data_IF_605268237105
#
_entry.id   IF_605268237105
#
_cell.length_a   1.000
_cell.length_b   1.000
_cell.length_c   1.000
_cell.angle_alpha   90.00
_cell.angle_beta   90.00
_cell.angle_gamma   90.00
#
_symmetry.space_group_name_H-M   'P 1'
#
loop_
_entity.id
_entity.type
_entity.pdbx_description
1 polymer ?
#
# COMPACT_ATOMS: atom_id res chain seq x y z
N UNK A 1 3.90 10.03 36.10
CA UNK A 1 4.70 9.12 35.72
C UNK A 1 3.86 8.24 34.15
N UNK A 2 2.57 7.98 34.60
CA UNK A 2 2.03 7.03 33.97
C UNK A 2 1.61 7.52 32.59
N UNK A 3 1.14 8.97 32.45
CA UNK A 3 0.51 9.69 31.11
C UNK A 3 2.12 10.12 30.38
N UNK A 4 3.46 10.29 31.17
CA UNK A 4 4.90 10.07 30.28
C UNK A 4 4.92 8.70 29.99
N UNK A 5 4.36 7.43 30.08
CA UNK A 5 4.56 6.57 29.51
C UNK A 5 3.83 5.82 28.96
N UNK A 6 2.40 5.86 28.29
CA UNK A 6 1.32 6.12 27.52
C UNK A 6 2.05 7.12 26.30
N UNK A 7 2.81 7.91 26.38
CA UNK A 7 2.86 9.07 25.41
C UNK A 7 4.20 8.60 24.49
N UNK A 8 5.41 7.58 25.61
CA UNK A 8 6.14 6.93 24.91
C UNK A 8 6.16 5.84 24.30
N UNK A 9 5.12 5.07 24.80
CA UNK A 9 4.72 4.18 24.13
C UNK A 9 3.76 4.23 22.81
N UNK A 10 3.21 5.17 22.32
CA UNK A 10 2.34 5.29 21.48
C UNK A 10 3.55 6.02 20.44
N UNK A 11 4.36 6.86 20.96
CA UNK A 11 5.59 6.83 19.61
C UNK A 11 6.36 6.29 19.60
N UNK A 12 6.54 5.34 20.04
CA UNK A 12 7.51 4.44 19.77
C UNK A 12 6.66 3.21 18.71
N UNK A 13 5.54 3.08 18.60
CA UNK A 13 4.57 2.19 18.08
C UNK A 13 4.55 2.72 16.81
N UNK A 14 4.39 4.16 16.74
CA UNK A 14 4.34 4.99 14.94
C UNK A 14 5.45 5.43 14.61
N UNK A 15 6.93 5.60 15.23
CA UNK A 15 8.10 5.20 14.90
C UNK A 15 8.17 4.15 14.24
N UNK A 16 8.34 2.92 15.10
CA UNK A 16 8.95 1.77 14.14
C UNK A 16 7.55 1.02 12.82
N UNK A 17 6.46 1.30 13.44
CA UNK A 17 5.29 1.17 12.23
C UNK A 17 5.98 2.10 11.43
N UNK A 18 6.02 3.45 11.37
CA UNK A 18 6.32 4.32 9.51
C UNK A 18 7.26 3.70 9.17
N UNK A 19 8.67 3.46 10.20
CA UNK A 19 10.20 3.09 9.54
C UNK A 19 9.79 1.55 8.94
N UNK A 20 9.21 0.79 9.02
CA UNK A 20 8.74 -0.54 9.04
C UNK A 20 7.76 -0.44 7.84
N UNK A 21 6.85 0.56 7.68
CA UNK A 21 6.18 0.91 6.29
C UNK A 21 6.95 1.37 5.09
N UNK A 22 7.69 2.25 5.54
CA UNK A 22 8.62 2.70 4.44
C UNK A 22 9.53 1.94 3.83
N UNK A 23 10.43 0.94 4.67
CA UNK A 23 11.40 -0.39 4.78
C UNK A 23 10.33 -1.05 3.70
N UNK A 24 9.13 -1.69 3.91
CA UNK A 24 8.81 -2.47 3.18
C UNK A 24 8.20 -2.49 1.73
N UNK A 25 8.07 -0.91 1.64
CA UNK A 25 7.53 -0.39 0.12
C UNK A 25 9.43 -0.40 -0.55
N UNK A 26 10.02 0.17 0.07
CA UNK A 26 11.33 -0.08 -0.42
C UNK A 26 12.01 -1.11 -0.70
N UNK A 27 11.74 -2.30 -0.07
CA UNK A 27 12.45 -3.48 -0.65
C UNK A 27 11.77 -4.17 -2.10
N UNK A 28 10.36 -3.76 -1.70
CA UNK A 28 9.39 -4.15 -2.53
C UNK A 28 9.58 -3.87 -4.33
N UNK A 29 10.11 -2.58 -3.95
CA UNK A 29 10.45 -1.79 -5.24
C UNK A 29 11.85 -1.91 -5.97
N UNK A 30 12.94 -1.51 -4.98
CA UNK A 30 14.11 -2.08 -4.97
C UNK A 30 14.73 -2.35 -5.99
N UNK A 31 14.44 -3.40 -6.90
CA UNK A 31 15.12 -3.91 -8.19
C UNK A 31 14.32 -3.55 -9.34
N UNK A 32 13.34 -2.87 -9.23
CA UNK A 32 12.68 -1.86 -10.66
C UNK A 32 13.59 -0.95 -11.54
N UNK A 33 14.79 -0.33 -10.24
CA UNK A 33 15.27 0.79 -10.94
C UNK A 33 17.17 0.03 -11.08
N UNK A 34 16.95 -1.19 -10.63
CA UNK A 34 18.42 -1.70 -11.13
C UNK A 34 18.53 -3.30 -11.73
N UNK A 35 17.51 -2.83 -12.93
CA UNK A 35 16.53 -4.49 -13.39
C UNK A 35 17.83 -4.93 -14.41
N UNK A 36 18.27 -3.83 -15.38
CA UNK A 36 19.56 -3.97 -16.49
C UNK A 36 21.13 -4.47 -14.95
N UNK A 37 21.57 -4.01 -14.31
CA UNK A 37 22.74 -4.28 -13.19
C UNK A 37 22.44 -5.54 -13.09
N UNK A 38 21.38 -6.08 -12.35
CA UNK A 38 21.06 -7.29 -11.83
C UNK A 38 21.14 -8.59 -13.23
N UNK A 39 20.80 -8.04 -14.59
CA UNK A 39 20.78 -8.75 -15.68
C UNK A 39 22.56 -9.20 -16.32
N UNK A 40 22.75 -8.24 -16.41
CA UNK A 40 24.11 -8.00 -16.71
C UNK A 40 24.56 -8.71 -15.83
N UNK A 41 24.82 -9.45 -14.35
CA UNK A 41 25.17 -10.48 -13.26
C UNK A 41 24.95 -11.92 -13.92
N UNK A 42 24.05 -11.98 -14.76
CA UNK A 42 23.20 -13.50 -14.48
C UNK A 42 22.82 -13.54 -16.19
N UNK A 43 23.91 -14.80 -16.92
CA UNK A 43 24.18 -15.08 -17.79
C UNK A 43 23.21 -16.00 -18.27
N UNK A 44 22.09 -15.09 -19.24
CA UNK A 44 21.13 -16.36 -20.59
C UNK A 44 19.60 -15.86 -19.46
N UNK A 45 20.30 -14.95 -18.51
CA UNK A 45 18.71 -14.07 -17.67
C UNK A 45 17.83 -12.80 -18.64
N UNK A 46 17.08 -13.68 -19.04
CA UNK A 46 16.23 -12.04 -20.14
C UNK A 46 15.23 -11.09 -19.01
N UNK A 47 15.08 -10.52 -19.52
CA UNK A 47 14.22 -9.05 -19.00
C UNK A 47 12.51 -10.10 -18.58
N UNK A 48 11.89 -11.02 -19.09
CA UNK A 48 10.98 -11.30 -18.61
C UNK A 48 11.43 -12.58 -17.59
N UNK A 49 12.53 -13.20 -17.79
CA UNK A 49 13.00 -13.76 -16.85
C UNK A 49 12.89 -13.33 -15.17
N UNK A 50 14.03 -12.02 -15.28
CA UNK A 50 13.84 -11.31 -13.83
C UNK A 50 12.71 -11.00 -13.73
N UNK A 51 11.58 -10.71 -14.58
CA UNK A 51 10.43 -9.80 -14.09
C UNK A 51 9.75 -11.30 -13.39
N UNK A 52 9.90 -12.23 -14.15
CA UNK A 52 8.90 -13.54 -13.54
C UNK A 52 9.77 -13.64 -12.13
N UNK A 53 11.34 -13.63 -11.76
CA UNK A 53 12.06 -14.25 -10.33
C UNK A 53 11.40 -13.09 -9.36
N UNK A 54 11.25 -11.55 -9.78
CA UNK A 54 10.81 -10.83 -9.11
C UNK A 54 9.53 -10.85 -8.40
N UNK A 55 8.41 -11.13 -9.33
CA UNK A 55 7.41 -11.94 -9.04
C UNK A 55 6.80 -12.67 -7.97
N UNK A 56 7.76 -13.35 -7.79
CA UNK A 56 7.83 -14.36 -6.66
C UNK A 56 7.57 -13.20 -5.26
N UNK A 57 8.87 -12.64 -4.99
CA UNK A 57 8.08 -11.60 -3.92
C UNK A 57 6.80 -11.15 -3.49
N UNK A 58 6.49 -11.15 -4.57
CA UNK A 58 4.99 -9.68 -4.41
C UNK A 58 3.87 -11.16 -4.44
N UNK A 59 4.05 -12.27 -5.13
CA UNK A 59 3.34 -13.56 -4.72
C UNK A 59 3.49 -13.97 -3.27
N UNK A 60 4.72 -14.03 -2.83
CA UNK A 60 4.91 -14.59 -1.34
C UNK A 60 4.29 -13.34 -0.93
N UNK A 61 4.40 -12.37 -0.47
CA UNK A 61 3.71 -10.96 0.07
C UNK A 61 2.32 -11.08 -0.21
N UNK A 62 1.88 -11.10 -0.90
CA UNK A 62 0.31 -11.21 -0.76
C UNK A 62 -0.37 -12.68 -0.04
N UNK A 63 0.41 -13.73 -0.28
CA UNK A 63 -0.45 -14.75 0.40
C UNK A 63 0.07 -14.94 1.84
N UNK A 64 1.44 -14.37 2.25
CA UNK A 64 1.84 -14.25 3.43
C UNK A 64 1.25 -13.42 4.81
N UNK A 65 0.15 -12.80 3.93
CA UNK A 65 -0.25 -11.38 5.12
C UNK A 65 -1.67 -12.19 5.74
N UNK A 66 -2.00 -13.18 5.25
CA UNK A 66 -3.08 -13.89 6.06
C UNK A 66 -2.36 -14.92 7.38
N UNK A 67 -1.04 -15.89 7.14
CA UNK A 67 -0.54 -15.92 8.34
C UNK A 67 0.05 -15.35 9.22
N UNK A 68 0.62 -14.19 8.61
CA UNK A 68 1.21 -12.91 9.93
C UNK A 68 0.08 -12.32 10.38
N UNK A 69 -1.07 -11.96 9.82
CA UNK A 69 -2.18 -11.37 10.59
C UNK A 69 -2.68 -12.62 11.82
N UNK A 70 -3.16 -13.64 11.35
CA UNK A 70 -2.93 -15.18 12.72
C UNK A 70 -2.30 -15.22 13.55
N UNK A 71 -0.99 -15.11 13.14
CA UNK A 71 0.17 -14.97 13.80
C UNK A 71 -0.05 -13.75 14.87
N UNK A 72 0.39 -12.71 14.32
CA UNK A 72 -0.16 -11.46 15.25
C UNK A 72 -1.26 -11.46 16.32
N UNK A 73 -2.11 -12.00 16.19
CA UNK A 73 -3.60 -11.90 16.94
C UNK A 73 -3.23 -13.22 17.68
N UNK A 74 -2.39 -14.26 17.57
CA UNK A 74 -1.84 -15.23 18.40
C UNK A 74 -0.73 -14.56 19.58
N UNK A 75 0.05 -14.56 18.86
CA UNK A 75 1.69 -13.99 19.68
C UNK A 75 1.74 -12.50 20.17
N UNK A 76 1.28 -11.62 19.22
CA UNK A 76 1.16 -10.27 19.55
C UNK A 76 2.19 -10.15 18.55
N UNK A 77 1.87 -7.87 18.14
CA UNK A 77 2.43 -7.69 17.48
C UNK A 77 4.12 -7.66 17.37
N UNK A 78 4.90 -7.45 18.09
CA UNK A 78 5.96 -6.65 18.08
C UNK A 78 7.05 -8.36 17.64
N UNK A 79 6.77 -9.39 18.69
CA UNK A 79 7.58 -9.99 17.87
C UNK A 79 7.94 -10.54 16.19
N UNK A 80 6.17 -9.85 15.74
CA UNK A 80 6.06 -10.46 14.31
C UNK A 80 6.57 -8.78 13.33
N UNK A 81 6.94 -7.85 14.13
CA UNK A 81 7.33 -6.60 13.46
C UNK A 81 9.50 -6.95 13.75
N UNK A 82 9.80 -7.57 14.49
CA UNK A 82 10.72 -7.81 14.76
C UNK A 82 11.63 -9.27 13.69
N UNK A 83 10.48 -10.29 13.53
CA UNK A 83 10.68 -10.84 12.73
C UNK A 83 10.41 -10.53 11.03
N UNK A 84 9.77 -9.15 10.42
CA UNK A 84 9.76 -8.46 9.62
C UNK A 84 10.97 -7.91 9.13
N UNK A 85 12.06 -6.97 10.16
CA UNK A 85 12.49 -7.02 9.38
C UNK A 85 14.03 -8.16 9.87
N UNK A 86 14.15 -9.17 10.52
CA UNK A 86 15.17 -9.86 10.14
C UNK A 86 14.84 -10.80 9.08
N UNK A 87 13.63 -10.92 8.50
CA UNK A 87 13.71 -11.71 7.68
C UNK A 87 13.57 -10.76 6.07
N UNK A 88 13.61 -9.82 6.11
CA UNK A 88 13.84 -8.90 5.22
C UNK A 88 14.41 -8.71 4.69
N UNK A 89 15.92 -8.31 5.84
CA UNK A 89 17.15 -7.75 6.03
C UNK A 89 18.18 -9.71 5.63
N UNK A 90 17.50 -10.73 6.26
CA UNK A 90 18.31 -11.81 5.45
C UNK A 90 18.00 -11.84 3.84
N UNK A 91 16.54 -11.81 3.66
CA UNK A 91 16.08 -11.49 1.74
C UNK A 91 17.05 -11.18 1.34
N UNK A 92 17.68 -9.61 2.22
CA UNK A 92 18.32 -8.35 1.19
C UNK A 92 19.89 -9.38 0.90
N UNK A 93 20.39 -9.60 2.09
CA UNK A 93 21.65 -10.59 2.15
C UNK A 93 21.77 -11.77 0.96
N UNK A 94 20.74 -12.51 1.01
CA UNK A 94 20.52 -13.66 0.43
C UNK A 94 20.40 -12.93 -1.37
N UNK A 95 19.99 -11.75 -1.74
CA UNK A 95 19.48 -11.59 -2.75
C UNK A 95 20.73 -10.48 -3.39
N UNK A 96 21.44 -9.95 -2.54
CA UNK A 96 22.93 -9.56 -2.72
C UNK A 96 23.92 -10.45 -2.68
N UNK A 97 23.94 -11.63 -2.28
CA UNK A 97 24.79 -12.61 -2.48
C UNK A 97 24.81 -13.19 -3.31
N UNK A 98 23.86 -13.64 -4.29
CA UNK A 98 23.05 -14.46 -4.65
C UNK A 98 24.12 -14.65 -6.61
N UNK A 99 24.66 -15.94 -6.68
CA UNK A 99 25.93 -16.25 -7.48
C UNK A 99 24.70 -16.73 -9.05
N UNK A 100 23.80 -17.21 -8.29
CA UNK A 100 22.74 -17.82 -9.68
C UNK A 100 21.04 -17.55 -9.54
N UNK A 101 20.25 -17.88 -10.27
CA UNK A 101 19.05 -17.62 -10.56
C UNK A 101 18.17 -18.09 -9.24
N UNK A 102 18.48 -18.83 -8.64
CA UNK A 102 17.73 -19.98 -7.94
C UNK A 102 17.92 -19.17 -6.17
N UNK A 103 18.98 -18.80 -6.05
CA UNK A 103 19.68 -17.87 -5.01
C UNK A 103 19.20 -16.54 -5.17
N UNK A 104 18.75 -16.03 -6.10
CA UNK A 104 18.10 -14.79 -6.75
C UNK A 104 16.67 -15.35 -5.92
N UNK A 105 16.22 -16.13 -6.87
CA UNK A 105 14.44 -16.08 -6.15
C UNK A 105 14.25 -16.54 -4.96
N UNK A 106 15.43 -16.87 -4.26
CA UNK A 106 14.84 -17.76 -2.79
C UNK A 106 15.50 -16.26 -1.99
N UNK A 107 16.32 -15.60 -2.65
CA UNK A 107 16.12 -14.20 -2.05
C UNK A 107 14.78 -12.60 -1.90
N UNK A 108 14.56 -12.91 -3.49
CA UNK A 108 13.07 -12.36 -3.73
C UNK A 108 12.17 -13.23 -2.49
N UNK A 109 12.13 -14.09 -2.78
CA UNK A 109 10.89 -15.02 -1.58
C UNK A 109 11.14 -14.46 -0.23
N UNK A 110 12.08 -14.46 0.52
CA UNK A 110 12.61 -14.09 2.20
C UNK A 110 12.10 -12.67 1.67
N UNK A 111 12.34 -11.78 1.27
CA UNK A 111 12.10 -10.42 1.04
C UNK A 111 10.66 -10.62 1.27
N UNK A 112 9.77 -11.16 -0.01
CA UNK A 112 8.37 -11.41 0.26
C UNK A 112 7.55 -11.76 1.21
N UNK A 113 8.28 -13.15 2.16
CA UNK A 113 7.55 -13.44 3.07
C UNK A 113 8.44 -12.13 4.30
N UNK A 114 9.28 -11.71 4.78
CA UNK A 114 9.81 -10.80 5.20
C UNK A 114 8.60 -9.39 5.32
N UNK A 115 8.73 -9.14 4.12
CA UNK A 115 7.49 -7.93 3.93
C UNK A 115 6.01 -7.83 4.15
N UNK A 116 5.68 -9.56 4.47
CA UNK A 116 4.16 -9.40 3.73
C UNK A 116 3.22 -9.06 5.86
N UNK A 117 4.69 -9.87 6.40
CA UNK A 117 4.44 -9.39 8.05
C UNK A 117 4.23 -8.42 8.12
N UNK A 118 4.48 -6.95 7.94
CA UNK A 118 4.61 -5.23 7.88
C UNK A 118 2.80 -4.91 7.93
N UNK A 119 1.97 -5.08 6.91
CA UNK A 119 0.64 -4.52 6.88
C UNK A 119 0.14 -4.98 8.20
N UNK A 120 -0.61 -6.54 7.52
CA UNK A 120 -1.45 -6.64 9.12
C UNK A 120 -1.13 -6.76 10.47
N UNK A 121 0.40 -6.83 10.36
CA UNK A 121 1.01 -6.31 12.33
C UNK A 121 0.65 -4.97 12.21
N UNK A 122 1.39 -4.33 11.49
CA UNK A 122 2.13 -2.76 11.54
C UNK A 122 0.50 -2.50 11.99
N UNK A 123 -0.67 -2.36 11.10
CA UNK A 123 -1.51 -1.97 10.78
C UNK A 123 -2.52 -2.36 12.60
N UNK A 124 -2.61 -3.30 12.82
CA UNK A 124 -3.25 -3.82 13.74
C UNK A 124 -2.66 -3.23 15.35
N UNK A 125 -1.37 -3.18 15.56
CA UNK A 125 -0.13 -2.27 16.28
C UNK A 125 -1.00 -1.22 16.50
N UNK A 126 -0.99 -0.49 15.31
CA UNK A 126 -1.42 0.92 15.43
C UNK A 126 -2.76 1.22 16.00
N UNK A 127 -3.69 0.27 15.05
CA UNK A 127 -5.35 0.43 15.82
C UNK A 127 -5.49 -0.05 17.60
N UNK A 128 -3.98 -0.66 18.06
CA UNK A 128 -4.34 -1.09 19.43
C UNK A 128 -4.19 -0.27 20.53
N UNK A 129 -2.73 0.38 19.63
CA UNK A 129 -1.57 0.67 20.40
C UNK A 129 -1.79 2.01 20.37
N UNK A 130 -2.54 2.95 20.00
CA UNK A 130 -2.68 4.46 19.70
C UNK A 130 -4.02 5.04 19.68
N UNK A 131 -4.04 5.96 20.77
CA UNK A 131 -5.04 6.32 20.92
C UNK A 131 -5.82 7.30 20.09
N UNK A 132 -5.31 7.80 19.09
CA UNK A 132 -5.99 7.94 18.11
C UNK A 132 -5.22 7.79 16.69
N UNK A 133 -5.94 6.46 16.04
CA UNK A 133 -5.03 5.44 15.09
C UNK A 133 -5.74 5.95 14.18
N UNK A 134 -6.20 6.89 13.77
CA UNK A 134 -7.09 7.03 12.20
C UNK A 134 -5.91 8.09 12.03
N UNK A 135 -5.48 9.30 12.92
CA UNK A 135 -4.19 10.45 12.19
C UNK A 135 -2.61 9.58 12.32
N UNK A 136 -2.77 8.20 13.31
CA UNK A 136 -1.48 7.28 13.06
C UNK A 136 -1.15 6.54 11.89
N UNK A 137 -2.41 6.53 11.80
CA UNK A 137 -2.40 5.15 9.79
C UNK A 137 -2.19 6.33 9.16
N UNK A 138 -2.91 7.84 9.02
CA UNK A 138 -2.10 8.78 8.24
C UNK A 138 -1.02 8.96 7.77
N UNK A 139 -0.57 9.17 9.47
CA UNK A 139 0.94 9.68 8.72
C UNK A 139 1.76 8.43 8.65
N UNK A 140 1.63 7.27 8.89
CA UNK A 140 2.16 5.97 8.73
C UNK A 140 2.09 5.44 7.20
N UNK A 141 0.89 6.14 6.65
CA UNK A 141 0.40 5.80 5.21
C UNK A 141 1.63 6.61 4.37
N UNK A 142 1.89 8.48 4.67
CA UNK A 142 2.90 8.79 3.99
C UNK A 142 4.14 8.74 4.37
N UNK A 143 4.71 7.66 5.02
CA UNK A 143 6.03 6.90 5.01
C UNK A 143 5.90 5.62 4.04
N UNK A 144 4.79 5.02 4.03
CA UNK A 144 4.67 4.40 2.92
C UNK A 144 4.96 4.44 1.40
N UNK A 145 4.28 5.60 1.10
CA UNK A 145 4.35 6.87 0.14
C UNK A 145 5.51 7.00 -0.03
N UNK A 146 5.88 7.70 0.83
CA UNK A 146 7.74 7.87 0.77
C UNK A 146 8.90 6.66 0.42
N UNK A 147 8.99 5.50 0.95
CA UNK A 147 9.26 4.74 0.52
C UNK A 147 9.13 4.27 -0.87
N UNK A 148 7.90 3.86 -1.17
CA UNK A 148 7.72 3.95 -2.62
C UNK A 148 8.61 5.04 -3.52
N UNK A 149 8.27 6.29 -3.28
CA UNK A 149 8.71 7.48 -4.39
C UNK A 149 10.50 6.79 -3.92
N UNK A 150 10.87 6.83 -2.65
CA UNK A 150 12.10 6.75 -2.31
C UNK A 150 13.19 5.21 -3.04
N UNK A 151 12.64 4.32 -2.99
CA UNK A 151 13.46 3.43 -3.54
C UNK A 151 13.78 2.99 -4.43
N UNK A 152 13.46 3.66 -5.85
CA UNK A 152 14.34 3.88 -7.10
C UNK A 152 15.44 4.83 -6.39
N UNK A 153 15.53 5.64 -5.73
CA UNK A 153 16.59 6.68 -5.40
C UNK A 153 18.04 5.64 -4.88
N UNK A 154 17.11 5.18 -3.79
CA UNK A 154 18.20 4.07 -2.59
C UNK A 154 18.87 3.44 -3.68
N UNK A 155 18.04 2.25 -4.14
CA UNK A 155 18.71 1.61 -5.39
C UNK A 155 19.80 2.14 -6.20
N UNK A 156 19.52 3.21 -6.98
CA UNK A 156 20.57 3.72 -7.99
C UNK A 156 21.91 4.47 -7.06
N UNK A 157 21.52 4.90 -6.03
CA UNK A 157 22.85 5.74 -5.20
C UNK A 157 23.54 4.63 -4.58
N UNK A 158 23.02 3.89 -4.01
CA UNK A 158 23.68 2.35 -3.49
C UNK A 158 24.51 1.77 -3.96
N UNK A 159 24.07 1.92 -5.81
CA UNK A 159 24.63 0.87 -6.59
C UNK A 159 26.06 2.29 -7.21
N UNK A 160 25.77 3.29 -7.39
CA UNK A 160 26.67 4.02 -7.91
C UNK A 160 27.90 4.45 -6.91
N UNK A 161 27.33 4.35 -6.00
CA UNK A 161 28.27 5.02 -4.53
C UNK A 161 29.74 3.59 -4.49
N UNK A 162 29.06 2.26 -4.93
CA UNK A 162 29.87 1.00 -3.93
C UNK A 162 30.23 0.71 -6.04
N UNK A 163 29.76 1.05 -7.11
CA UNK A 163 29.86 0.29 -8.14
C UNK A 163 29.14 -1.08 -8.41
N UNK A 164 28.27 -1.74 -7.68
CA UNK A 164 27.97 -2.98 -7.29
C UNK A 164 26.26 -2.98 -7.14
N UNK A 165 25.38 -3.68 -7.80
CA UNK A 165 23.75 -3.39 -7.36
C UNK A 165 23.36 -4.16 -6.26
N UNK A 166 24.31 -5.27 -5.81
CA UNK A 166 24.47 -5.28 -4.89
C UNK A 166 24.12 -5.33 -3.54
N UNK A 167 25.00 -4.18 -3.21
CA UNK A 167 25.22 -2.95 -2.40
C UNK A 167 23.66 -2.91 -2.12
N UNK A 168 22.49 -2.17 -2.98
CA UNK A 168 21.37 -2.05 -3.03
C UNK A 168 20.78 -3.03 -1.80
N UNK A 169 20.97 -3.79 -1.70
CA UNK A 169 19.92 -4.93 -0.68
C UNK A 169 20.80 -5.38 0.37
N UNK A 170 22.21 -5.59 0.24
CA UNK A 170 22.93 -5.83 1.27
C UNK A 170 23.23 -4.43 2.14
N UNK A 171 23.37 -3.55 1.70
CA UNK A 171 23.41 -1.96 2.50
C UNK A 171 22.41 -1.81 3.33
N UNK A 172 20.98 -2.29 2.72
CA UNK A 172 20.16 -1.71 3.49
C UNK A 172 19.55 -3.12 4.62
N UNK A 173 20.41 -4.19 4.73
CA UNK A 173 20.08 -4.66 5.32
C UNK A 173 20.65 -4.74 6.73
N UNK A 174 21.51 -3.67 6.99
CA UNK A 174 22.05 -3.35 8.18
C UNK A 174 21.50 -2.38 8.95
N UNK A 175 20.31 -1.60 8.64
CA UNK A 175 19.39 -0.67 9.32
C UNK A 175 18.55 -1.46 9.51
N UNK A 176 18.13 -2.51 8.86
CA UNK A 176 16.85 -3.33 8.78
C UNK A 176 17.38 -4.28 10.43
N UNK A 177 18.65 -4.59 10.53
CA UNK A 177 19.10 -5.69 11.55
C UNK A 177 18.88 -4.58 12.75
N UNK A 178 19.69 -3.47 12.57
CA UNK A 178 19.80 -2.31 13.78
C UNK A 178 18.44 -1.86 14.46
N UNK A 179 16.98 -2.20 13.37
CA UNK A 179 15.69 -1.61 13.44
C UNK A 179 15.46 -3.03 14.46
N UNK A 180 15.71 -4.00 14.17
CA UNK A 180 15.03 -5.34 15.16
C UNK A 180 15.39 -5.00 16.06
N UNK A 181 16.70 -4.78 16.89
CA UNK A 181 17.60 -4.64 17.84
C UNK A 181 16.68 -3.56 18.82
N UNK A 182 16.76 -2.55 17.89
CA UNK A 182 16.24 -1.44 18.75
C UNK A 182 14.52 -1.59 18.88
N UNK A 183 13.74 -2.04 18.26
CA UNK A 183 12.53 -2.59 18.51
C UNK A 183 12.33 -3.51 19.33
N UNK A 184 13.22 -5.01 19.52
CA UNK A 184 13.39 -5.74 20.97
C UNK A 184 13.38 -4.75 22.09
N UNK A 185 14.60 -4.06 22.07
CA UNK A 185 14.81 -3.28 23.30
C UNK A 185 13.10 -2.25 23.96
N UNK A 186 12.64 -1.99 23.07
CA UNK A 186 12.08 -0.88 22.93
C UNK A 186 10.32 -1.27 23.37
N UNK A 187 10.14 -0.49 24.79
CA UNK A 187 8.31 -0.64 25.28
C UNK A 187 7.45 -0.28 24.09
N UNK A 188 6.78 -0.90 23.48
CA UNK A 188 5.34 -0.83 22.52
C UNK A 188 4.06 -1.32 22.99
N UNK A 189 4.40 -1.23 24.36
CA UNK A 189 3.31 -2.09 25.13
C UNK A 189 2.94 -3.54 25.30
N UNK A 190 2.70 -4.02 26.21
CA UNK A 190 2.85 -5.69 26.24
C UNK A 190 1.19 -6.18 25.69
N UNK A 191 1.32 -7.13 25.27
CA UNK A 191 0.09 -8.16 24.75
C UNK A 191 -1.26 -7.40 25.39
N UNK A 192 -1.91 -6.10 24.88
CA UNK A 192 -2.91 -5.68 25.48
C UNK A 192 -4.03 -7.16 25.29
N UNK A 193 -4.03 -7.42 26.39
CA UNK A 193 -5.12 -8.29 26.76
C UNK A 193 -6.33 -7.66 26.04
N UNK A 194 -7.26 -8.29 25.94
CA UNK A 194 -8.74 -7.74 25.35
C UNK A 194 -9.37 -6.44 26.35
N UNK A 195 -8.83 -6.66 27.46
CA UNK A 195 -9.10 -5.88 28.31
C UNK A 195 -9.46 -4.53 28.60
N UNK A 196 -8.93 -4.07 28.16
CA UNK A 196 -8.36 -2.21 27.90
C UNK A 196 -9.23 -1.85 26.80
N UNK A 197 -9.51 -2.21 25.82
CA UNK A 197 -10.69 -1.25 24.68
C UNK A 197 -12.15 -1.53 25.66
N UNK A 198 -12.44 -1.38 26.77
CA UNK A 198 -13.76 -1.16 27.01
C UNK A 198 -14.49 -0.05 26.54
N UNK A 199 -14.30 0.54 25.83
CA UNK A 199 -15.04 1.29 25.09
C UNK A 199 -16.02 1.16 24.01
N UNK A 200 -17.08 1.08 23.99
CA UNK A 200 -17.94 0.63 23.02
C UNK A 200 -17.51 -1.32 22.23
N UNK A 201 -18.16 -2.12 22.93
CA UNK A 201 -18.81 -3.37 22.27
C UNK A 201 -19.53 -2.78 22.06
N UNK A 202 -19.27 -2.35 20.35
CA UNK A 202 -20.58 -2.14 19.22
C UNK A 202 -20.92 -3.99 19.00
N UNK A 203 -22.32 -4.59 19.94
CA UNK A 203 -22.81 -5.41 19.69
C UNK A 203 -22.62 -5.93 17.69
N UNK A 204 -22.10 -6.64 17.22
CA UNK A 204 -21.64 -7.51 16.44
C UNK A 204 -23.47 -7.59 15.48
N UNK A 205 -24.28 -7.14 15.24
CA UNK A 205 -25.61 -7.54 14.61
C UNK A 205 -25.29 -7.46 13.27
N UNK A 206 -26.50 -8.26 12.87
CA UNK A 206 -26.52 -8.77 11.53
C UNK A 206 -25.84 -8.36 10.62
N UNK A 207 -25.88 -6.84 10.37
CA UNK A 207 -25.42 -5.85 9.20
C UNK A 207 -23.94 -5.65 9.20
N UNK A 208 -23.67 -6.13 10.58
CA UNK A 208 -21.77 -5.95 10.52
C UNK A 208 -21.07 -6.28 9.55
N UNK A 209 -21.30 -7.77 9.33
CA UNK A 209 -20.83 -8.94 8.44
C UNK A 209 -20.76 -8.38 7.25
N UNK A 210 -21.92 -7.91 6.91
CA UNK A 210 -22.16 -7.53 5.45
C UNK A 210 -21.27 -6.33 5.54
N UNK A 211 -21.40 -5.14 6.13
CA UNK A 211 -20.66 -3.96 5.96
C UNK A 211 -19.36 -4.48 5.50
N UNK A 212 -18.87 -5.15 6.30
CA UNK A 212 -17.66 -5.43 6.16
C UNK A 212 -17.33 -6.22 4.71
N UNK A 213 -18.30 -7.01 4.62
CA UNK A 213 -17.87 -7.49 3.26
C UNK A 213 -18.14 -6.67 1.94
N UNK A 214 -19.32 -5.74 2.32
CA UNK A 214 -18.73 -4.71 1.04
C UNK A 214 -17.71 -4.04 0.83
N UNK A 215 -17.00 -3.38 2.34
CA UNK A 215 -16.17 -2.52 2.26
C UNK A 215 -14.53 -3.32 1.60
N UNK A 216 -14.63 -5.11 2.19
CA UNK A 216 -13.82 -5.56 1.48
C UNK A 216 -13.59 -5.88 0.16
N UNK A 217 -15.06 -5.68 -0.67
CA UNK A 217 -14.95 -5.39 -2.04
C UNK A 217 -14.63 -4.55 -2.58
N UNK A 218 -15.14 -3.85 -2.30
CA UNK A 218 -14.63 -1.90 -2.72
C UNK A 218 -12.85 -2.06 -2.12
N UNK A 219 -12.18 -2.75 -1.09
CA UNK A 219 -10.72 -2.42 -1.39
C UNK A 219 -10.20 -3.42 -2.13
N UNK A 220 -10.73 -4.59 -2.72
CA UNK A 220 -10.68 -5.68 -3.67
C UNK A 220 -10.42 -4.58 -5.21
N UNK A 221 -11.60 -3.93 -5.65
CA UNK A 221 -11.36 -3.22 -6.50
C UNK A 221 -10.79 -1.56 -6.54
N UNK A 222 -10.67 -1.54 -5.75
CA UNK A 222 -9.24 -0.49 -5.11
C UNK A 222 -7.94 -1.12 -5.31
N UNK A 223 -7.54 -2.62 -4.76
CA UNK A 223 -6.56 -2.87 -5.44
C UNK A 223 -6.37 -2.92 -6.84
N UNK A 224 -7.18 -3.30 -7.43
CA UNK A 224 -7.25 -3.49 -9.16
C UNK A 224 -6.94 -1.89 -9.39
N UNK A 225 -7.92 -0.95 -9.57
CA UNK A 225 -7.48 0.14 -9.98
C UNK A 225 -5.94 1.23 -9.87
N UNK A 226 -6.12 1.38 -8.44
CA UNK A 226 -4.51 1.78 -7.77
C UNK A 226 -3.52 0.71 -8.89
N UNK A 227 -3.61 -0.71 -8.82
CA UNK A 227 -2.37 -1.03 -10.06
C UNK A 227 -2.12 -1.02 -11.05
N UNK A 228 -3.56 -0.53 -11.55
CA UNK A 228 -3.79 -0.10 -12.86
C UNK A 228 -2.94 1.09 -13.00
N UNK A 229 -3.13 2.12 -12.08
CA UNK A 229 -2.86 3.73 -12.32
C UNK A 229 -0.76 3.53 -11.83
N UNK A 230 -0.52 2.79 -10.38
CA UNK A 230 0.65 2.65 -10.32
C UNK A 230 1.75 2.19 -11.77
N UNK A 231 1.38 1.54 -12.10
CA UNK A 231 1.81 0.82 -13.09
C UNK A 231 2.34 1.44 -14.74
N UNK A 232 1.17 2.23 -14.73
CA UNK A 232 1.17 3.61 -15.85
C UNK A 232 1.59 4.42 -15.67
N UNK A 233 0.84 5.01 -14.89
CA UNK A 233 1.20 6.66 -13.98
C UNK A 233 2.77 6.96 -14.99
N UNK A 234 4.09 6.65 -14.58
CA UNK A 234 4.95 6.96 -15.16
C UNK A 234 5.02 7.23 -16.53
N UNK A 235 4.92 6.01 -17.23
CA UNK A 235 4.61 6.36 -18.46
C UNK A 235 3.97 7.73 -19.15
N UNK A 236 2.85 7.28 -18.74
CA UNK A 236 1.75 8.41 -18.80
C UNK A 236 1.86 9.58 -18.47
N UNK A 237 2.57 9.93 -17.07
CA UNK A 237 4.09 10.98 -17.20
C UNK A 237 4.82 11.44 -18.21
N UNK A 238 5.17 10.72 -18.30
CA UNK A 238 6.23 10.73 -19.60
C UNK A 238 5.90 11.18 -20.90
N UNK A 239 5.10 10.29 -21.49
CA UNK A 239 4.41 10.93 -22.50
C UNK A 239 3.61 12.16 -22.77
N UNK A 240 2.58 12.38 -21.83
CA UNK A 240 1.92 13.82 -21.12
C UNK A 240 2.20 14.38 -20.66
N UNK A 241 3.47 14.53 -20.61
CA UNK A 241 4.34 15.87 -19.49
C UNK A 241 5.30 16.42 -20.79
N UNK A 242 5.95 15.30 -21.14
CA UNK A 242 6.86 15.91 -22.47
C UNK A 242 6.10 16.89 -23.66
N UNK A 243 5.14 16.84 -23.39
CA UNK A 243 4.06 17.89 -24.37
C UNK A 243 4.24 19.25 -24.19
N UNK A 244 4.96 19.70 -22.39
CA UNK A 244 5.02 20.84 -22.55
C UNK A 244 6.55 21.21 -21.79
N UNK A 245 7.36 22.40 -22.35
CA UNK A 245 8.52 22.48 -22.91
C UNK A 245 9.28 22.70 -21.49
N UNK A 246 8.90 22.94 -20.25
CA UNK A 246 9.96 22.72 -18.98
C UNK A 246 9.58 21.63 -18.43
N UNK A 247 8.25 21.39 -18.81
CA UNK A 247 8.41 19.81 -17.34
C UNK A 247 9.75 19.11 -18.56
N UNK A 248 9.68 18.57 -19.87
CA UNK A 248 10.76 17.74 -20.42
C UNK A 248 11.81 17.26 -19.80
N UNK A 249 12.52 18.55 -19.04
CA UNK A 249 14.01 18.22 -17.97
C UNK A 249 13.40 17.44 -17.00
N UNK A 250 12.44 17.46 -16.58
CA UNK A 250 11.91 16.70 -14.98
C UNK A 250 11.10 15.41 -15.47
N UNK A 251 10.88 14.93 -16.77
CA UNK A 251 10.49 13.88 -17.70
C UNK A 251 11.42 12.34 -16.81
N UNK A 252 12.80 12.36 -17.21
CA UNK A 252 13.57 11.74 -17.41
C UNK A 252 14.00 11.46 -16.17
N UNK A 253 13.93 11.93 -14.81
CA UNK A 253 14.77 11.91 -13.67
C UNK A 253 13.80 11.32 -12.53
N UNK A 254 12.40 10.77 -13.02
CA UNK A 254 11.39 10.19 -11.47
C UNK A 254 10.82 11.53 -11.13
N UNK A 255 11.23 12.46 -11.19
CA UNK A 255 10.70 13.75 -10.42
C UNK A 255 9.05 14.29 -10.38
N UNK A 256 8.47 14.11 -11.51
CA UNK A 256 6.96 13.55 -11.33
C UNK A 256 6.26 13.03 -10.83
N UNK A 257 6.62 11.49 -11.06
CA UNK A 257 6.15 10.37 -10.32
C UNK A 257 6.27 10.41 -8.67
N UNK A 258 7.49 10.93 -8.19
CA UNK A 258 7.62 11.28 -7.16
C UNK A 258 6.97 12.45 -6.25
N UNK A 259 6.75 13.64 -7.18
CA UNK A 259 5.79 14.82 -6.85
C UNK A 259 4.50 14.32 -6.44
N UNK A 260 3.79 14.02 -7.75
CA UNK A 260 2.31 13.18 -7.97
C UNK A 260 2.43 11.91 -6.29
N UNK A 261 3.28 11.20 -6.19
CA UNK A 261 3.26 10.64 -4.84
C UNK A 261 3.59 11.14 -3.80
N UNK A 262 3.93 12.05 -3.39
CA UNK A 262 4.35 12.90 -2.51
C UNK A 262 2.98 13.40 -1.95
N UNK A 263 2.38 14.43 -3.02
CA UNK A 263 0.93 15.00 -2.31
C UNK A 263 -0.11 13.85 -2.37
N UNK A 264 0.02 12.57 -2.91
CA UNK A 264 -0.66 11.97 -2.62
C UNK A 264 -0.78 11.20 -1.26
N UNK A 265 0.58 11.04 -0.43
CA UNK A 265 1.06 11.06 0.65
C UNK A 265 0.41 11.97 1.83
N UNK A 266 0.53 13.53 1.34
CA UNK A 266 0.03 14.41 2.32
C UNK A 266 -1.75 14.04 2.14
N UNK A 267 -2.49 13.66 1.07
CA UNK A 267 -3.97 13.32 1.21
C UNK A 267 -3.62 12.57 2.52
N UNK A 268 -3.03 10.82 2.58
CA UNK A 268 -3.36 10.34 4.01
C UNK A 268 -3.38 11.11 4.76
N UNK A 269 -2.37 11.76 5.22
CA UNK A 269 -2.24 12.79 6.79
C UNK A 269 -3.60 12.97 6.81
N UNK A 270 -3.71 14.21 5.64
CA UNK A 270 -5.25 14.74 5.77
C UNK A 270 -6.23 13.72 6.23
N UNK A 271 -6.59 13.22 5.57
CA UNK A 271 -7.76 11.97 5.77
C UNK A 271 -7.42 11.13 7.07
N UNK A 272 -6.29 10.76 7.27
CA UNK A 272 -6.59 10.33 8.65
C UNK A 272 -6.76 10.99 9.80
N UNK A 273 -6.29 13.14 9.77
CA UNK A 273 -6.78 13.97 10.63
C UNK A 273 -8.71 13.96 10.33
N UNK A 274 -9.12 14.20 9.36
CA UNK A 274 -10.59 14.49 8.99
C UNK A 274 -11.53 13.13 9.80
N UNK A 275 -10.66 11.59 9.51
CA UNK A 275 -11.52 10.36 9.59
C UNK A 275 -11.78 10.16 11.45
N UNK A 276 -10.99 10.75 12.17
CA UNK A 276 -10.28 10.80 13.90
C UNK A 276 -11.71 10.75 14.70
N UNK A 277 -12.48 12.28 14.11
CA UNK A 277 -14.05 11.90 15.27
C UNK A 277 -15.07 11.88 14.07
N UNK A 278 -15.00 11.21 13.08
CA UNK A 278 -16.13 11.03 12.08
C UNK A 278 -16.35 9.61 11.70
N UNK A 279 -17.48 9.66 11.59
CA UNK A 279 -18.31 8.06 11.29
C UNK A 279 -17.52 7.37 10.31
N UNK A 280 -17.27 7.70 8.77
CA UNK A 280 -16.53 7.78 8.33
C UNK A 280 -16.45 6.70 6.88
N UNK A 281 -17.57 6.33 6.58
CA UNK A 281 -18.07 5.51 5.43
C UNK A 281 -18.60 6.92 4.40
N UNK A 282 -19.23 8.03 5.06
CA UNK A 282 -19.28 9.27 4.38
C UNK A 282 -17.95 9.46 3.78
N UNK A 283 -17.14 10.13 4.36
CA UNK A 283 -16.00 10.44 3.81
C UNK A 283 -15.23 9.34 2.78
N UNK A 284 -15.34 7.78 3.14
CA UNK A 284 -14.98 7.33 2.47
C UNK A 284 -15.60 7.36 0.78
N UNK A 285 -16.96 7.51 0.72
CA UNK A 285 -17.96 7.16 -0.35
C UNK A 285 -17.76 9.22 -1.24
N UNK A 286 -16.87 9.82 -0.12
CA UNK A 286 -16.43 11.51 -0.98
C UNK A 286 -15.75 10.89 -1.48
N UNK A 287 -14.57 10.52 -1.04
CA UNK A 287 -12.60 10.57 -1.18
C UNK A 287 -12.75 9.66 -2.88
N UNK A 288 -13.82 8.81 -2.69
CA UNK A 288 -14.03 7.78 -3.96
C UNK A 288 -14.76 8.86 -5.32
N UNK A 289 -15.86 9.62 -4.36
CA UNK A 289 -16.32 10.43 -5.62
C UNK A 289 -15.57 11.83 -6.41
N UNK A 290 -14.31 12.01 -5.61
CA UNK A 290 -13.56 12.84 -5.98
C UNK A 290 -12.34 11.90 -7.21
N UNK A 291 -12.35 10.50 -6.46
CA UNK A 291 -10.95 9.91 -7.17
C UNK A 291 -11.65 9.55 -8.97
N UNK A 292 -12.65 8.87 -8.88
CA UNK A 292 -13.32 8.56 -10.05
C UNK A 292 -12.71 9.13 -11.28
N UNK A 293 -13.61 10.45 -11.16
CA UNK A 293 -13.35 11.40 -12.55
C UNK A 293 -11.60 11.55 -13.02
N UNK A 294 -11.30 11.71 -11.56
CA UNK A 294 -9.94 12.11 -11.55
C UNK A 294 -8.79 11.53 -12.17
N UNK A 295 -9.18 9.59 -11.91
CA UNK A 295 -8.04 8.87 -12.52
C UNK A 295 -8.62 9.00 -14.13
N UNK A 296 -10.22 9.75 -15.01
CA UNK A 296 -10.44 9.51 -16.28
C UNK A 296 -9.49 11.10 -16.67
N UNK A 297 -9.47 12.22 -15.88
CA UNK A 297 -9.06 13.18 -16.46
C UNK A 297 -7.38 12.92 -16.53
N UNK A 298 -6.82 12.41 -15.84
CA UNK A 298 -5.46 12.08 -15.96
C UNK A 298 -4.99 11.05 -16.93
N UNK A 299 -5.57 10.00 -17.97
CA UNK A 299 -5.96 9.54 -18.77
C UNK A 299 -6.06 10.40 -20.05
N UNK A 300 -6.44 11.37 -20.12
CA UNK A 300 -7.29 12.45 -20.95
C UNK A 300 -6.43 13.31 -21.02
N UNK A 301 -6.26 14.07 -20.13
CA UNK A 301 -4.59 15.73 -20.33
C UNK A 301 -3.65 15.17 -20.62
N UNK A 302 -3.02 16.39 -21.08
CA UNK A 302 -1.79 16.27 -21.25
C UNK A 302 -0.91 18.23 -20.64
N UNK A 303 0.05 17.82 -20.67
CA UNK A 303 0.77 18.71 -19.89
C UNK A 303 1.21 19.15 -18.68
N UNK A 304 0.73 20.32 -18.38
CA UNK A 304 0.31 20.35 -17.08
C UNK A 304 -0.95 20.72 -15.87
N UNK A 305 -1.76 20.41 -17.33
CA UNK A 305 -3.42 19.95 -16.87
C UNK A 305 -3.40 18.64 -16.47
N UNK A 306 -2.15 17.73 -17.28
CA UNK A 306 -1.80 15.95 -16.23
C UNK A 306 -1.53 15.87 -15.75
N UNK A 307 -0.36 16.91 -14.96
CA UNK A 307 0.40 16.72 -13.84
C UNK A 307 -0.97 17.29 -12.85
N UNK A 308 -1.26 18.45 -12.78
CA UNK A 308 -2.87 18.29 -11.81
C UNK A 308 -3.69 17.60 -11.83
N UNK A 309 -4.20 17.11 -12.76
CA UNK A 309 -4.98 16.02 -12.04
C UNK A 309 -4.39 14.52 -11.65
N UNK A 310 -3.18 14.27 -12.08
CA UNK A 310 -2.70 13.29 -11.68
C UNK A 310 -2.13 13.49 -10.08
N UNK A 311 -1.84 14.88 -9.74
CA UNK A 311 -1.65 15.27 -8.20
C UNK A 311 -2.86 15.03 -7.76
N UNK A 312 -3.98 15.57 -8.32
CA UNK A 312 -5.24 15.89 -7.18
C UNK A 312 -5.99 14.49 -7.24
N UNK A 313 -5.57 12.96 -8.37
CA UNK A 313 -6.09 11.59 -8.47
C UNK A 313 -5.03 11.23 -7.28
N UNK A 314 -4.23 11.59 -6.89
CA UNK A 314 -2.93 10.76 -6.21
C UNK A 314 -3.71 11.25 -4.88
N UNK A 315 -3.84 12.68 -4.36
CA UNK A 315 -4.28 13.13 -3.14
C UNK A 315 -5.66 12.23 -2.55
N UNK A 316 -6.57 12.24 -3.90
CA UNK A 316 -7.62 11.66 -3.36
C UNK A 316 -7.81 9.68 -3.07
N UNK A 317 -7.05 9.31 -4.05
CA UNK A 317 -6.99 7.72 -4.14
C UNK A 317 -5.96 7.21 -2.83
N UNK A 318 -5.10 8.04 -2.46
CA UNK A 318 -4.36 7.77 -0.92
C UNK A 318 -4.59 7.62 -0.35
N UNK A 319 -5.91 9.08 -0.24
CA UNK A 319 -6.30 9.43 1.41
C UNK A 319 -7.87 8.21 1.95
N UNK A 320 -7.64 7.44 0.59
CA UNK A 320 -8.69 6.35 0.65
C UNK A 320 -8.33 5.74 2.08
N UNK A 321 -7.17 4.91 1.80
CA UNK A 321 -6.33 4.25 2.50
C UNK A 321 -6.57 4.04 4.09
N UNK A 322 -6.03 5.50 4.95
CA UNK A 322 -6.61 5.47 6.12
C UNK A 322 -7.78 5.35 6.51
N UNK A 323 -8.78 5.76 5.97
CA UNK A 323 -10.13 5.36 5.89
C UNK A 323 -10.37 3.80 5.73
N UNK A 324 -9.87 3.35 4.80
CA UNK A 324 -10.62 1.93 5.00
C UNK A 324 -9.63 1.56 5.96
N UNK A 325 -8.61 1.40 6.63
CA UNK A 325 -8.12 0.85 7.68
C UNK A 325 -8.84 1.03 8.72
N UNK A 326 -8.84 2.51 8.89
CA UNK A 326 -9.96 2.85 10.56
C UNK A 326 -11.08 2.12 10.26
N UNK A 327 -12.43 1.82 9.25
CA UNK A 327 -12.83 1.54 9.44
C UNK A 327 -12.96 0.05 9.44
N UNK A 328 -12.24 -0.73 8.92
CA UNK A 328 -12.17 -2.04 9.23
C UNK A 328 -11.61 -2.51 10.58
N UNK A 329 -10.75 -1.63 11.12
CA UNK A 329 -10.90 -1.63 12.54
C UNK A 329 -11.71 -1.33 13.70
N UNK A 330 -12.67 -0.45 13.39
CA UNK A 330 -14.02 0.05 14.14
C UNK A 330 -14.65 -0.92 13.73
N UNK A 331 -14.92 -1.66 12.89
CA UNK A 331 -15.79 -3.38 12.64
C UNK A 331 -15.74 -4.27 13.35
N UNK A 332 -13.92 -4.60 13.79
CA UNK A 332 -13.60 -5.74 13.57
C UNK A 332 -13.07 -5.85 15.29
N UNK A 333 -13.02 -6.85 16.11
CA UNK A 333 -12.61 -7.57 17.40
C UNK A 333 -11.29 -6.93 17.25
N UNK A 334 -10.54 -6.22 18.70
CA UNK A 334 -9.04 -6.21 18.62
C UNK A 334 -8.60 -7.65 18.33
N UNK A 335 -9.19 -8.61 18.81
CA UNK A 335 -8.45 -10.09 18.53
C UNK A 335 -8.42 -10.62 17.36
N UNK A 336 -9.42 -9.92 16.70
CA UNK A 336 -9.09 -9.82 14.70
C UNK A 336 -8.67 -8.91 13.93
N UNK A 337 -8.60 -8.33 14.29
CA UNK A 337 -7.74 -7.44 13.23
C UNK A 337 -6.46 -7.69 12.88
N UNK A 338 -5.96 -8.43 13.05
CA UNK A 338 -4.41 -9.45 12.11
C UNK A 338 -4.91 -9.68 10.95
N UNK A 339 -6.02 -10.90 11.68
CA UNK A 339 -6.93 -11.47 10.29
C UNK A 339 -8.00 -10.86 9.41
N UNK A 340 -8.48 -9.58 9.77
CA UNK A 340 -9.11 -9.04 8.55
C UNK A 340 -8.26 -8.01 7.87
N UNK A 341 -7.12 -7.92 8.68
CA UNK A 341 -5.62 -6.80 7.74
C UNK A 341 -5.27 -7.70 6.67
N UNK A 342 -5.29 -9.13 7.52
CA UNK A 342 -4.13 -10.15 6.68
C UNK A 342 -5.59 -10.38 5.43
N UNK A 343 -6.38 -10.73 5.37
CA UNK A 343 -7.32 -10.89 4.36
C UNK A 343 -7.68 -9.43 3.33
N UNK A 344 -7.87 -8.44 4.31
CA UNK A 344 -7.92 -6.95 2.93
C UNK A 344 -6.00 -7.05 2.18
N UNK A 345 -5.01 -7.26 3.15
CA UNK A 345 -4.25 -7.63 1.77
C UNK A 345 -3.90 -8.61 1.38
N UNK A 346 -4.20 -9.49 1.19
CA UNK A 346 -4.51 -10.43 0.05
C UNK A 346 -5.08 -10.26 -1.14
N UNK A 347 -6.84 -9.63 -0.58
CA UNK A 347 -7.43 -9.04 -1.74
C UNK A 347 -6.69 -7.85 -1.86
N UNK A 348 -6.10 -7.14 -1.51
CA UNK A 348 -5.83 -5.85 -2.55
C UNK A 348 -4.43 -5.64 -3.39
N UNK A 349 -3.51 -6.96 -2.94
CA UNK A 349 -1.96 -6.61 -3.12
C UNK A 349 -2.00 -8.14 -3.83
N UNK A 350 -2.78 -9.09 -2.91
CA UNK A 350 -2.15 -10.87 -4.03
C UNK A 350 -3.54 -10.53 -5.34
N UNK A 351 -4.71 -10.85 -5.03
CA UNK A 351 -5.68 -10.37 -6.15
C UNK A 351 -5.83 -9.03 -7.00
N UNK A 352 -5.88 -8.15 -6.22
CA UNK A 352 -6.32 -6.85 -6.82
C UNK A 352 -4.84 -6.31 -7.90
N UNK A 353 -3.75 -6.38 -6.79
CA UNK A 353 -2.95 -5.64 -7.77
C UNK A 353 -2.30 -7.17 -8.80
N UNK A 354 -1.99 -7.81 -8.55
CA UNK A 354 -1.84 -9.33 -9.43
C UNK A 354 -2.84 -9.08 -10.94
N UNK A 355 -3.82 -8.88 -10.58
CA UNK A 355 -4.91 -8.77 -11.49
C UNK A 355 -4.88 -7.24 -12.20
N UNK A 356 -4.25 -6.62 -11.86
CA UNK A 356 -4.20 -5.19 -12.45
C UNK A 356 -3.41 -5.24 -13.03
N UNK A 357 -1.64 -5.68 -12.72
CA UNK A 357 -0.84 -5.49 -13.72
C UNK A 357 -1.06 -5.60 -14.65
N UNK A 358 -1.33 -7.45 -14.49
CA UNK A 358 -1.66 -8.63 -15.95
C UNK A 358 -2.69 -7.45 -17.25
N UNK A 359 -3.32 -6.98 -16.44
CA UNK A 359 -4.62 -6.22 -16.94
C UNK A 359 -4.21 -4.95 -17.69
N UNK A 360 -3.25 -4.47 -17.14
CA UNK A 360 -2.52 -3.18 -17.94
C UNK A 360 -1.94 -3.14 -19.09
N UNK A 361 -1.01 -4.15 -18.65
CA UNK A 361 -0.42 -4.69 -20.17
C UNK A 361 -1.43 -5.38 -21.41
N UNK A 362 -2.48 -5.55 -20.82
CA UNK A 362 -3.40 -5.92 -22.30
C UNK A 362 -3.91 -5.12 -22.34
N UNK A 363 -4.61 -4.40 -21.89
CA UNK A 363 -5.31 -3.15 -22.05
C UNK A 363 -4.70 -2.32 -22.82
N UNK A 364 -3.13 -2.02 -22.73
CA UNK A 364 -2.35 -1.36 -23.19
C UNK A 364 -2.26 -1.65 -24.80
N UNK A 365 -2.20 -2.85 -24.59
CA UNK A 365 -2.03 -3.00 -26.69
C UNK A 365 -3.27 -3.38 -26.79
N UNK A 366 -4.57 -3.36 -26.57
CA UNK A 366 -5.95 -2.96 -27.24
C UNK A 366 -6.46 -4.36 -27.10
N UNK A 367 -6.42 -5.37 -26.11
CA UNK A 367 -6.96 -6.42 -26.46
C UNK A 367 -8.31 -6.36 -26.03
N UNK A 368 -8.30 -5.17 -24.94
CA UNK A 368 -9.99 -4.83 -24.17
C UNK A 368 -10.67 -4.20 -25.79
N UNK A 369 -10.31 -3.25 -26.51
CA UNK A 369 -10.55 -2.98 -27.72
C UNK A 369 -11.19 -3.87 -28.34
N UNK A 370 -10.10 -4.74 -28.60
CA UNK A 370 -10.37 -6.35 -29.44
C UNK A 370 -11.43 -7.17 -28.45
N UNK A 371 -11.77 -7.51 -27.69
CA UNK A 371 -12.47 -8.29 -26.76
C UNK A 371 -13.74 -7.37 -27.17
N UNK A 372 -14.18 -6.21 -26.87
CA UNK A 372 -15.04 -5.28 -27.20
C UNK A 372 -15.73 -5.57 -28.61
N UNK A 373 -14.78 -5.97 -29.66
CA UNK A 373 -15.20 -5.32 -31.01
C UNK A 373 -15.10 -4.35 -31.63
N UNK A 374 -14.89 -3.26 -31.11
CA UNK A 374 -14.60 -2.15 -31.03
C UNK A 374 -13.12 -1.45 -31.58
N UNK A 375 -12.47 -0.99 -32.43
CA UNK A 375 -11.43 -0.62 -32.42
C UNK A 375 -11.47 1.01 -31.90
N UNK A 376 -12.14 1.72 -31.65
CA UNK A 376 -12.89 3.14 -31.53
C UNK A 376 -13.07 3.58 -29.89
N UNK A 377 -12.79 2.10 -29.52
CA UNK A 377 -13.27 2.52 -27.84
C UNK A 377 -11.75 3.04 -27.35
N UNK A 378 -12.82 3.98 -26.11
CA UNK A 378 -11.76 4.57 -24.85
C UNK A 378 -11.15 3.58 -24.25
N UNK A 379 -10.74 2.13 -24.45
CA UNK A 379 -10.04 1.07 -23.89
C UNK A 379 -8.79 0.67 -24.69
N UNK A 380 -8.32 2.00 -25.16
CA UNK A 380 -7.19 0.98 -25.82
C UNK A 380 -6.17 1.79 -25.68
N UNK A 381 -4.77 1.56 -25.34
CA UNK A 381 -3.38 2.29 -24.98
C UNK A 381 -3.62 2.68 -23.22
N UNK A 382 -2.77 4.00 -23.60
CA UNK A 382 -2.25 4.35 -22.07
C UNK A 382 -3.51 4.89 -21.32
N UNK A 383 -4.88 5.58 -22.47
CA UNK A 383 -6.01 6.31 -21.91
C UNK A 383 -6.77 5.31 -21.49
N UNK A 384 -6.76 4.05 -22.24
CA UNK A 384 -7.40 3.06 -22.12
C UNK A 384 -7.53 2.63 -20.67
N UNK A 385 -6.09 2.25 -20.21
CA UNK A 385 -5.84 1.34 -18.74
C UNK A 385 -6.13 2.88 -17.78
N UNK A 386 -6.49 3.84 -17.80
CA UNK A 386 -6.67 4.78 -17.13
C UNK A 386 -8.10 4.65 -17.37
N UNK A 387 -8.79 4.98 -18.57
CA UNK A 387 -10.81 4.49 -18.43
C UNK A 387 -11.08 3.05 -17.66
N UNK A 388 -10.54 2.13 -17.49
CA UNK A 388 -10.65 1.06 -17.25
C UNK A 388 -10.59 1.11 -15.83
N UNK A 389 -9.19 1.64 -14.83
CA UNK A 389 -9.37 2.04 -13.62
C UNK A 389 -10.09 3.24 -13.39
N UNK A 390 -10.95 3.58 -13.39
CA UNK A 390 -12.13 4.55 -13.59
C UNK A 390 -13.35 3.57 -13.08
N UNK A 391 -13.25 3.03 -13.99
CA UNK A 391 -14.66 2.01 -14.06
C UNK A 391 -14.40 1.09 -12.71
N UNK A 392 -13.35 0.53 -12.41
CA UNK A 392 -13.37 -0.35 -11.00
C UNK A 392 -13.43 0.95 -9.85
N UNK A 393 -12.77 1.97 -9.86
CA UNK A 393 -13.14 3.06 -9.25
C UNK A 393 -14.83 3.04 -8.72
N UNK A 394 -15.28 3.45 -9.73
CA UNK A 394 -16.94 3.71 -9.83
C UNK A 394 -17.51 2.30 -9.42
N UNK A 395 -16.98 1.01 -9.42
CA UNK A 395 -17.37 -0.25 -8.93
C UNK A 395 -17.20 -0.52 -7.23
N UNK A 396 -15.75 0.24 -6.85
CA UNK A 396 -15.40 0.71 -5.16
C UNK A 396 -16.05 1.63 -4.82
N UNK A 397 -16.63 2.81 -5.51
CA UNK A 397 -17.65 3.84 -5.08
C UNK A 397 -18.94 3.15 -4.78
N UNK A 398 -19.47 2.53 -5.40
CA UNK A 398 -21.09 1.21 -5.73
C UNK A 398 -20.62 0.90 -3.88
N UNK A 399 -19.67 -0.11 -4.25
CA UNK A 399 -19.76 -0.98 -2.72
C UNK A 399 -19.75 -0.08 -1.46
N UNK A 400 -19.00 0.87 -1.51
CA UNK A 400 -18.42 2.07 -0.52
C UNK A 400 -20.30 2.53 -0.34
N UNK A 401 -20.76 3.06 -1.10
CA UNK A 401 -22.14 3.89 -1.01
C UNK A 401 -23.35 2.75 -0.71
N UNK A 402 -23.22 1.70 -0.70
CA UNK A 402 -24.42 1.08 -0.43
C UNK A 402 -24.05 0.07 0.97
N UNK A 403 -22.08 -0.39 1.52
CA UNK A 403 -22.01 0.04 2.55
C UNK A 403 -22.74 1.13 3.86
N UNK A 404 -22.30 2.67 3.13
CA UNK A 404 -23.02 3.46 3.77
C UNK A 404 -24.71 3.27 4.33
N UNK A 405 -25.45 3.01 3.25
CA UNK A 405 -26.87 2.74 3.19
C UNK A 405 -27.13 1.69 4.10
N UNK A 406 -26.74 0.81 4.53
CA UNK A 406 -26.76 -0.31 5.66
C UNK A 406 -26.73 0.74 6.73
N UNK A 407 -28.14 0.21 7.65
CA UNK A 407 -28.43 0.54 9.07
C UNK A 407 -27.79 -0.57 9.79
N UNK A 408 -26.75 -0.30 10.72
CA UNK A 408 -25.90 -1.52 11.75
C UNK A 408 -27.44 -1.15 12.89
N UNK A 409 -27.60 -2.35 13.20
CA UNK A 409 -28.30 -2.51 14.28
C UNK A 409 -27.79 -2.44 15.65
N UNK A 410 -28.08 -0.95 16.29
CA UNK A 410 -27.10 -0.44 17.66
C UNK A 410 -27.45 0.79 17.88
N UNK A 411 -27.03 1.75 16.38
CA UNK A 411 -26.99 3.23 16.45
C UNK A 411 -28.20 3.74 17.34
N UNK A 412 -28.39 3.96 18.39
CA UNK A 412 -29.34 4.52 18.62
C UNK A 412 -29.24 6.09 18.24
N UNK A 413 -30.55 6.90 17.80
CA UNK A 413 -30.20 8.24 17.15
C UNK A 413 -30.18 8.58 18.63
N UNK A 414 -29.33 9.59 18.69
CA UNK A 414 -28.98 10.65 19.88
C UNK A 414 -29.35 11.83 19.59
N UNK A 415 -30.79 11.78 18.79
CA UNK A 415 -31.38 12.92 18.31
C UNK A 415 -32.75 12.73 18.16
N UNK A 416 -33.25 12.14 19.68
CA UNK A 416 -34.44 11.93 20.14
C UNK A 416 -34.63 13.33 21.33
N UNK A 417 -34.52 14.36 20.85
CA UNK A 417 -35.02 15.53 22.01
C UNK A 417 -36.43 16.13 20.97
N UNK A 418 -37.36 15.79 21.70
CA UNK A 418 -38.99 16.43 21.44
C UNK A 418 -39.94 16.61 22.61
#
# INVERSE_FOLDING_TARGET
EEMNSGNRIERNILFFTCIAHAMTHIYIHLFTAIQPEIRASFEGLSPDGLTFLASISLVVFGIGAIPAGWLSDRYGEKPLLVAFFLLSATGGVVTGFASDTWQLAAGFALIGLGTSIYHPVGLALISKGIRLPARAMGINGLFGSLGTALSPLAARQLTHWTGDWRWAFVGLAIPMVLLAILLGASDTGGKQTSDAATGNKEKTGGGTKTVIGLLLAAMLFGGIYYSLIITMLPSRLGEGAAKASFLREFVGEGYLPFLVFFIGGLGQVLAGYWMENREGRGLYVVLLMGTVPLIYLTGALDGMRLLIAASAMAFFMFAVQPVENTLLARYTAPGMRGRIYGLKFVLTFGFGMGSGTALSGWIEKGGLADFLRNAATPFSGLSGVFTAAACFAAAALLMAALARALKIGGAQDENGQS
#
